data_IF_047749947219
#
_entry.id   IF_047749947219
#
_cell.length_a   1.000
_cell.length_b   1.000
_cell.length_c   1.000
_cell.angle_alpha   90.00
_cell.angle_beta   90.00
_cell.angle_gamma   90.00
#
_symmetry.space_group_name_H-M   'P 1'
#
loop_
_entity.id
_entity.type
_entity.pdbx_description
1 polymer ?
#
# COMPACT_ATOMS: atom_id res chain seq x y z
N UNK A 1 -41.93 -10.06 17.03
CA UNK A 1 -40.23 -10.50 17.66
C UNK A 1 -39.66 -11.61 16.64
N UNK A 2 -38.89 -11.30 15.77
CA UNK A 2 -37.96 -12.07 15.24
C UNK A 2 -36.72 -12.39 15.73
N UNK A 3 -36.65 -13.62 16.28
CA UNK A 3 -35.54 -13.93 17.05
C UNK A 3 -34.75 -14.64 15.46
N UNK A 4 -33.82 -13.51 15.09
CA UNK A 4 -32.50 -13.62 14.28
C UNK A 4 -31.70 -14.80 15.11
N UNK A 5 -31.98 -16.55 14.65
CA UNK A 5 -31.03 -17.79 14.46
C UNK A 5 -29.61 -17.37 13.98
N UNK A 6 -28.55 -16.69 14.89
CA UNK A 6 -27.63 -16.68 14.21
C UNK A 6 -26.98 -18.29 14.02
N UNK A 7 -26.59 -18.42 12.72
CA UNK A 7 -26.41 -19.35 12.13
C UNK A 7 -25.12 -19.91 13.19
N UNK A 8 -24.58 -21.13 13.46
CA UNK A 8 -24.03 -21.51 14.38
C UNK A 8 -22.52 -21.32 14.35
N UNK A 9 -21.96 -20.79 14.51
CA UNK A 9 -20.44 -20.34 15.00
C UNK A 9 -20.44 -20.68 16.39
N UNK A 10 -19.51 -21.93 16.39
CA UNK A 10 -19.42 -22.36 18.36
C UNK A 10 -18.64 -21.00 19.21
N UNK A 11 -19.23 -20.47 20.37
CA UNK A 11 -18.77 -19.79 20.98
C UNK A 11 -17.29 -19.56 21.16
N UNK A 12 -16.25 -19.00 21.02
CA UNK A 12 -14.78 -18.55 20.79
C UNK A 12 -14.58 -18.68 19.49
N UNK A 13 -15.31 -19.42 18.20
CA UNK A 13 -14.47 -19.38 17.00
C UNK A 13 -14.19 -17.76 16.10
N UNK A 14 -14.61 -17.07 16.49
CA UNK A 14 -14.19 -15.34 16.12
C UNK A 14 -13.00 -15.77 16.61
N UNK A 15 -12.14 -15.58 17.48
CA UNK A 15 -10.79 -15.64 17.95
C UNK A 15 -10.06 -16.19 17.48
N UNK A 16 -10.55 -17.45 17.40
CA UNK A 16 -9.68 -18.77 16.45
C UNK A 16 -9.79 -18.44 15.00
N UNK A 17 -10.77 -18.09 14.68
CA UNK A 17 -10.86 -17.08 13.10
C UNK A 17 -9.75 -16.43 12.58
N UNK A 18 -9.94 -15.48 13.72
CA UNK A 18 -9.02 -14.11 13.46
C UNK A 18 -7.65 -14.63 13.79
N UNK A 19 -7.14 -15.26 14.66
CA UNK A 19 -5.83 -15.65 15.03
C UNK A 19 -5.64 -16.35 13.97
N UNK A 20 -6.01 -17.24 13.12
CA UNK A 20 -5.82 -18.22 12.02
C UNK A 20 -5.63 -17.55 10.94
N UNK A 21 -5.69 -16.01 10.40
CA UNK A 21 -5.74 -14.80 9.82
C UNK A 21 -6.69 -15.67 8.66
N UNK A 22 -8.16 -15.86 8.95
CA UNK A 22 -9.24 -16.22 8.29
C UNK A 22 -10.59 -15.37 8.44
N UNK A 23 -9.83 -14.00 7.85
CA UNK A 23 -10.62 -13.16 8.34
C UNK A 23 -11.52 -12.41 7.24
N UNK A 24 -10.95 -12.71 5.93
CA UNK A 24 -11.76 -12.69 4.64
C UNK A 24 -12.12 -13.44 3.74
N UNK A 25 -12.52 -14.95 4.64
CA UNK A 25 -13.17 -15.94 4.02
C UNK A 25 -14.20 -17.20 4.35
N UNK A 26 -14.73 -18.24 3.53
CA UNK A 26 -15.94 -18.44 4.33
C UNK A 26 -16.04 -18.84 5.61
N UNK A 27 -15.51 -18.81 6.63
CA UNK A 27 -14.86 -18.94 8.07
C UNK A 27 -15.57 -17.87 8.78
N UNK A 28 -15.51 -16.27 8.63
CA UNK A 28 -16.38 -15.51 8.78
C UNK A 28 -16.32 -14.44 8.63
N UNK A 29 -17.56 -14.61 8.18
CA UNK A 29 -18.48 -13.54 7.12
C UNK A 29 -18.58 -11.98 7.51
N UNK A 30 -17.84 -10.91 6.84
CA UNK A 30 -17.65 -9.40 7.15
C UNK A 30 -18.89 -8.76 8.03
N UNK A 31 -20.14 -9.45 7.41
CA UNK A 31 -21.46 -8.46 8.42
C UNK A 31 -21.53 -9.27 9.41
N UNK A 32 -20.41 -10.49 10.00
CA UNK A 32 -20.56 -11.09 11.74
C UNK A 32 -19.66 -9.94 12.06
N UNK A 33 -18.31 -9.18 11.72
CA UNK A 33 -17.25 -8.93 12.15
C UNK A 33 -18.08 -7.48 12.69
N UNK A 34 -18.57 -7.16 11.38
CA UNK A 34 -19.18 -5.56 11.61
C UNK A 34 -20.83 -5.40 12.20
N UNK A 35 -21.21 -6.76 12.62
CA UNK A 35 -22.24 -6.60 13.73
C UNK A 35 -21.33 -7.16 15.40
N UNK A 36 -20.69 -7.64 14.80
CA UNK A 36 -19.99 -7.68 16.44
C UNK A 36 -19.14 -6.02 16.62
N UNK A 37 -18.85 -5.62 15.94
CA UNK A 37 -18.23 -4.33 16.92
C UNK A 37 -19.18 -3.04 16.66
N UNK A 38 -20.53 -3.32 16.38
CA UNK A 38 -21.49 -2.15 16.35
C UNK A 38 -22.29 -2.73 17.73
N UNK A 39 -22.31 -4.13 18.28
CA UNK A 39 -22.89 -3.94 19.45
C UNK A 39 -22.12 -3.53 20.40
N UNK A 40 -23.35 -2.65 21.40
CA UNK A 40 -23.05 -2.56 22.76
C UNK A 40 -22.97 -3.51 23.61
N UNK A 41 -23.25 -4.42 23.94
CA UNK A 41 -23.53 -5.80 24.49
C UNK A 41 -22.08 -6.59 24.94
N UNK A 42 -21.31 -5.97 26.18
CA UNK A 42 -19.70 -6.49 26.63
C UNK A 42 -20.22 -8.17 26.88
N UNK A 43 -21.17 -8.57 27.39
CA UNK A 43 -21.48 -10.23 27.43
C UNK A 43 -21.77 -10.38 26.56
N UNK A 44 -22.24 -10.48 25.15
CA UNK A 44 -22.02 -11.07 23.65
C UNK A 44 -21.25 -10.69 23.46
N UNK A 45 -20.35 -9.55 23.20
CA UNK A 45 -18.96 -9.45 23.35
C UNK A 45 -17.43 -10.64 23.34
N UNK A 46 -17.58 -10.63 24.79
CA UNK A 46 -17.02 -11.48 25.70
C UNK A 46 -17.28 -13.23 25.12
N UNK A 47 -18.55 -13.41 25.21
CA UNK A 47 -19.00 -14.84 24.75
C UNK A 47 -19.02 -15.09 23.40
N UNK A 48 -18.96 -14.15 22.22
CA UNK A 48 -18.41 -14.59 21.35
C UNK A 48 -16.51 -14.40 21.25
N UNK A 49 -16.04 -14.04 21.57
CA UNK A 49 -14.87 -14.10 21.28
C UNK A 49 -14.01 -14.74 21.95
N UNK A 50 -14.29 -15.47 23.38
CA UNK A 50 -13.64 -16.14 24.26
C UNK A 50 -14.80 -17.76 24.41
N UNK A 51 -15.52 -17.52 24.20
CA UNK A 51 -16.17 -18.38 24.69
C UNK A 51 -16.96 -19.15 25.88
N UNK A 52 -18.16 -20.07 26.54
CA UNK A 52 -18.75 -20.05 27.34
C UNK A 52 -18.09 -20.79 28.11
N UNK A 53 -16.97 -21.90 27.64
CA UNK A 53 -15.90 -23.03 28.93
C UNK A 53 -15.34 -21.78 29.22
N UNK A 54 -14.61 -21.09 28.81
CA UNK A 54 -13.99 -20.04 28.73
C UNK A 54 -14.17 -18.76 29.74
N UNK A 55 -15.28 -18.46 29.95
CA UNK A 55 -16.24 -17.42 31.15
C UNK A 55 -16.61 -18.38 32.11
N UNK A 56 -17.11 -19.44 32.01
CA UNK A 56 -17.15 -20.61 32.94
C UNK A 56 -16.17 -20.60 34.05
N UNK A 57 -14.96 -21.03 33.24
CA UNK A 57 -13.94 -20.90 33.91
C UNK A 57 -13.22 -19.32 34.87
N UNK A 58 -13.63 -18.19 34.10
CA UNK A 58 -13.16 -16.89 34.56
C UNK A 58 -14.30 -16.96 35.78
N UNK A 59 -15.24 -17.75 35.74
CA UNK A 59 -16.12 -17.34 36.62
C UNK A 59 -15.93 -17.89 38.36
N UNK A 60 -15.06 -18.46 37.85
CA UNK A 60 -14.37 -19.75 39.24
C UNK A 60 -12.86 -18.90 39.50
N UNK A 61 -12.41 -17.89 38.79
CA UNK A 61 -11.12 -17.06 39.30
C UNK A 61 -11.52 -15.86 40.67
N UNK A 62 -10.38 -16.19 41.66
CA UNK A 62 -10.63 -15.23 42.29
C UNK A 62 -10.36 -13.95 41.96
N UNK A 63 -9.64 -13.52 40.95
CA UNK A 63 -9.54 -11.97 40.79
C UNK A 63 -9.93 -12.62 38.83
N UNK A 64 -11.24 -11.88 39.04
CA UNK A 64 -11.79 -12.09 37.37
C UNK A 64 -11.76 -11.09 36.86
N UNK A 65 -11.31 -9.75 37.45
CA UNK A 65 -11.04 -8.84 36.55
C UNK A 65 -9.47 -9.03 36.20
N UNK A 66 -8.63 -9.29 36.92
CA UNK A 66 -7.03 -9.32 36.63
C UNK A 66 -7.26 -10.67 35.17
N UNK A 67 -8.01 -11.93 35.77
CA UNK A 67 -7.70 -12.32 34.68
C UNK A 67 -8.25 -12.36 33.32
N UNK A 68 -9.40 -11.40 33.18
CA UNK A 68 -9.67 -10.67 32.17
C UNK A 68 -8.89 -10.01 31.64
N UNK A 69 -8.54 -8.76 32.23
CA UNK A 69 -7.48 -8.35 31.32
C UNK A 69 -6.74 -8.92 30.85
N UNK A 70 -5.61 -9.65 31.48
CA UNK A 70 -4.64 -10.21 31.16
C UNK A 70 -4.93 -11.18 29.52
N UNK A 71 -6.35 -11.83 29.80
CA UNK A 71 -6.30 -12.19 28.30
C UNK A 71 -6.70 -11.46 26.95
N UNK A 72 -7.30 -10.48 27.43
CA UNK A 72 -7.31 -9.21 26.42
C UNK A 72 -5.60 -9.17 26.22
N UNK A 73 -5.74 -8.24 27.05
CA UNK A 73 -4.13 -7.61 26.75
C UNK A 73 -2.87 -8.63 25.93
N UNK A 74 -3.50 -9.92 26.07
CA UNK A 74 -2.27 -11.45 25.61
C UNK A 74 -3.04 -11.34 24.06
N UNK A 75 -4.48 -11.21 24.13
CA UNK A 75 -4.86 -11.33 22.55
C UNK A 75 -4.72 -9.97 22.00
N UNK A 76 -4.59 -8.70 22.40
CA UNK A 76 -4.16 -7.64 21.68
C UNK A 76 -2.67 -7.20 21.58
N UNK A 77 -2.05 -7.88 22.14
CA UNK A 77 0.03 -8.40 21.60
C UNK A 77 -0.06 -9.17 20.57
N UNK A 78 -0.81 -10.12 20.54
CA UNK A 78 -0.90 -10.80 19.62
C UNK A 78 -1.68 -10.59 17.87
N UNK A 79 -2.87 -9.96 18.07
CA UNK A 79 -3.30 -8.98 16.79
C UNK A 79 -2.07 -8.19 16.47
N UNK A 80 -1.27 -7.28 17.70
CA UNK A 80 -0.05 -6.15 17.01
C UNK A 80 0.55 -6.91 16.27
N UNK A 81 1.10 -8.30 17.04
CA UNK A 81 2.27 -9.08 15.99
C UNK A 81 1.54 -9.68 14.82
N UNK A 82 0.49 -9.64 14.67
CA UNK A 82 -0.05 -10.23 13.37
C UNK A 82 -0.33 -9.11 12.40
N UNK A 83 -0.48 -7.71 12.75
CA UNK A 83 -0.51 -6.38 11.70
C UNK A 83 0.79 -6.35 11.36
N UNK A 84 1.79 -6.17 12.48
CA UNK A 84 2.77 -5.62 12.16
C UNK A 84 3.67 -6.91 10.92
N UNK A 85 3.60 -7.90 11.38
CA UNK A 85 4.16 -8.94 10.36
C UNK A 85 3.22 -8.34 9.16
N UNK A 86 2.08 -8.58 9.04
CA UNK A 86 1.36 -7.80 7.41
C UNK A 86 1.85 -6.45 6.72
N UNK A 87 1.74 -5.69 8.18
CA UNK A 87 2.70 -3.87 7.29
C UNK A 87 4.12 -4.77 7.35
N UNK A 88 4.93 -5.62 7.70
CA UNK A 88 6.04 -5.45 7.74
C UNK A 88 6.49 -6.17 5.64
N UNK A 89 5.69 -7.14 5.43
CA UNK A 89 5.62 -7.66 4.25
C UNK A 89 4.70 -6.92 3.22
N UNK A 90 3.95 -6.08 3.46
CA UNK A 90 3.63 -5.15 2.35
C UNK A 90 4.64 -4.03 2.41
N UNK A 91 5.69 -3.59 3.53
CA UNK A 91 6.79 -2.62 2.97
C UNK A 91 7.85 -3.12 2.76
N UNK A 92 7.77 -4.29 2.80
CA UNK A 92 9.17 -4.72 1.79
C UNK A 92 8.92 -5.13 0.57
N UNK A 93 7.38 -4.84 0.18
CA UNK A 93 7.28 -5.50 -1.33
C UNK A 93 8.05 -4.72 -1.81
N UNK A 94 8.95 -5.32 -2.97
CA UNK A 94 9.64 -4.45 -3.93
C UNK A 94 8.97 -3.58 -4.59
N UNK A 95 7.78 -3.71 -5.35
CA UNK A 95 7.04 -2.62 -6.35
C UNK A 95 6.65 -1.47 -5.35
N UNK A 96 6.50 -1.73 -3.97
CA UNK A 96 6.24 -0.71 -2.82
C UNK A 96 6.97 0.13 -2.52
N UNK A 97 8.56 -0.74 -2.62
CA UNK A 97 9.67 0.60 -1.91
C UNK A 97 10.41 1.19 -3.40
N UNK A 98 10.31 0.66 -4.51
CA UNK A 98 10.70 1.59 -5.38
C UNK A 98 9.73 2.57 -5.91
N UNK A 99 8.13 2.52 -5.79
CA UNK A 99 7.12 3.27 -5.59
C UNK A 99 7.79 4.42 -4.77
N UNK A 100 7.74 4.02 -3.39
CA UNK A 100 8.25 5.16 -2.30
C UNK A 100 9.42 5.80 -2.47
N UNK A 101 10.31 5.01 -2.97
CA UNK A 101 11.40 6.10 -3.61
C UNK A 101 11.37 6.90 -4.58
N UNK A 102 10.58 6.65 -5.54
CA UNK A 102 10.45 7.55 -6.60
C UNK A 102 9.42 8.83 -6.33
N UNK A 103 8.35 8.66 -5.02
CA UNK A 103 8.02 9.67 -4.57
C UNK A 103 8.44 10.04 -3.29
N UNK A 104 9.45 9.46 -3.05
CA UNK A 104 10.40 10.25 -1.65
C UNK A 104 11.40 10.84 -2.48
N UNK A 105 11.91 11.20 -3.72
CA UNK A 105 12.69 11.37 -4.88
C UNK A 105 12.18 12.76 -4.98
N UNK A 106 11.03 12.66 -6.01
CA UNK A 106 9.43 13.52 -6.30
C UNK A 106 9.77 14.77 -5.06
N UNK A 107 9.05 14.16 -3.79
CA UNK A 107 9.17 15.10 -2.59
C UNK A 107 10.30 15.88 -2.32
N UNK A 108 11.42 15.34 -2.04
CA UNK A 108 12.70 15.74 -2.07
C UNK A 108 12.86 17.31 -2.70
N UNK A 109 12.45 16.97 -4.09
CA UNK A 109 13.24 17.72 -5.28
C UNK A 109 12.29 19.20 -4.98
N UNK A 110 10.98 18.65 -4.96
CA UNK A 110 10.00 19.66 -4.74
C UNK A 110 10.23 20.73 -3.54
N UNK A 111 10.35 20.17 -2.43
CA UNK A 111 10.52 20.70 -1.18
C UNK A 111 12.10 22.01 -1.38
N UNK A 112 12.80 21.58 -2.00
CA UNK A 112 14.39 22.07 -2.36
C UNK A 112 14.06 23.49 -3.74
N UNK A 113 13.12 23.10 -4.60
CA UNK A 113 12.54 24.45 -5.38
C UNK A 113 12.73 25.57 -4.76
N UNK A 114 13.72 26.61 -5.26
CA UNK A 114 13.36 27.97 -4.58
C UNK A 114 12.09 28.50 -4.55
N UNK A 115 11.45 28.74 -3.32
CA UNK A 115 9.90 29.23 -2.78
C UNK A 115 9.91 31.27 -3.10
N UNK A 116 9.27 31.67 -3.92
CA UNK A 116 9.12 33.00 -3.52
C UNK A 116 8.52 33.60 -5.27
N UNK A 117 8.57 34.56 -5.19
CA UNK A 117 8.66 35.68 -6.40
C UNK A 117 10.18 35.80 -7.18
N UNK A 118 9.87 35.02 -8.40
CA UNK A 118 10.86 34.75 -9.36
C UNK A 118 11.35 33.93 -9.43
N UNK A 119 11.11 32.95 -8.79
CA UNK A 119 11.18 30.93 -9.10
C UNK A 119 10.62 30.89 -10.43
N UNK A 120 11.41 30.36 -11.15
CA UNK A 120 11.64 30.03 -12.18
C UNK A 120 11.90 28.87 -13.13
N UNK A 121 11.85 27.95 -11.59
CA UNK A 121 12.06 26.25 -12.13
C UNK A 121 10.65 26.00 -11.75
N UNK A 122 10.57 24.85 -12.70
CA UNK A 122 8.84 24.30 -13.17
C UNK A 122 9.49 22.95 -13.06
N UNK A 123 8.87 21.77 -11.60
CA UNK A 123 8.76 20.51 -12.33
C UNK A 123 7.57 19.92 -13.22
N UNK A 124 7.92 19.20 -14.25
CA UNK A 124 6.79 18.60 -14.79
C UNK A 124 7.44 17.11 -14.71
N UNK A 125 6.33 16.56 -14.40
CA UNK A 125 6.66 14.76 -14.68
C UNK A 125 5.79 14.48 -15.84
N UNK A 126 6.40 13.20 -16.08
CA UNK A 126 6.48 12.35 -17.39
C UNK A 126 6.39 10.91 -16.75
N UNK A 127 5.17 10.43 -17.09
CA UNK A 127 5.07 8.81 -16.28
C UNK A 127 4.72 7.94 -17.75
N UNK A 128 6.03 7.42 -17.97
CA UNK A 128 6.23 6.54 -18.95
C UNK A 128 7.31 4.94 -18.25
N UNK A 129 6.26 4.09 -18.72
CA UNK A 129 7.01 2.38 -18.32
C UNK A 129 8.57 2.01 -19.41
N UNK A 130 9.32 2.06 -18.54
CA UNK A 130 11.05 1.66 -19.07
C UNK A 130 10.50 1.08 -20.53
N UNK A 131 9.40 -0.12 -20.81
CA UNK A 131 9.09 -0.96 -21.82
C UNK A 131 8.53 0.08 -23.28
N UNK A 132 8.16 1.34 -22.72
CA UNK A 132 7.67 1.87 -23.54
C UNK A 132 8.33 2.89 -23.90
N UNK A 133 9.14 3.63 -23.41
CA UNK A 133 10.40 4.06 -23.99
C UNK A 133 11.15 3.39 -24.94
N UNK A 134 11.45 2.10 -24.33
CA UNK A 134 12.48 1.03 -25.03
C UNK A 134 11.68 1.28 -26.47
N UNK A 135 10.55 0.25 -26.34
CA UNK A 135 9.26 0.48 -28.12
C UNK A 135 9.87 1.67 -28.42
N UNK A 136 8.92 2.68 -28.12
CA UNK A 136 9.31 3.94 -28.98
C UNK A 136 10.59 4.58 -29.54
N UNK A 137 11.80 3.88 -28.62
CA UNK A 137 12.81 4.45 -29.42
C UNK A 137 13.36 2.69 -30.90
N UNK A 138 13.07 1.89 -30.12
CA UNK A 138 13.09 0.70 -31.42
C UNK A 138 12.63 1.17 -32.47
N UNK A 139 10.83 1.95 -32.64
CA UNK A 139 10.39 1.88 -33.40
C UNK A 139 10.87 3.20 -34.47
N UNK A 140 10.99 4.16 -33.65
CA UNK A 140 11.88 5.17 -34.67
C UNK A 140 12.88 4.92 -35.34
N UNK A 141 12.82 5.10 -36.78
CA UNK A 141 14.51 5.04 -37.63
C UNK A 141 15.20 6.35 -37.05
N UNK A 142 14.95 7.27 -36.53
CA UNK A 142 15.56 8.15 -35.74
C UNK A 142 15.23 8.54 -34.47
N UNK A 143 16.27 9.21 -33.29
CA UNK A 143 15.68 9.51 -32.17
C UNK A 143 14.69 10.74 -32.52
N UNK A 144 14.67 11.59 -33.21
CA UNK A 144 13.96 12.94 -33.27
C UNK A 144 12.56 12.41 -33.83
N UNK A 145 12.48 11.04 -34.29
CA UNK A 145 10.61 10.58 -34.97
C UNK A 145 10.37 10.02 -33.87
N UNK A 146 10.51 9.86 -32.64
CA UNK A 146 10.24 9.29 -31.55
C UNK A 146 9.02 9.98 -30.84
N UNK A 147 7.81 9.27 -29.71
CA UNK A 147 6.76 9.92 -29.41
C UNK A 147 7.57 10.54 -28.09
N UNK A 148 8.61 10.21 -27.85
CA UNK A 148 9.55 11.24 -26.74
C UNK A 148 9.96 12.06 -27.35
N UNK A 149 11.05 12.35 -28.02
CA UNK A 149 11.25 13.09 -28.48
C UNK A 149 10.17 14.42 -29.09
N UNK A 150 9.44 13.67 -29.77
CA UNK A 150 7.89 14.87 -30.20
C UNK A 150 7.40 15.48 -28.86
N UNK A 151 7.41 15.15 -27.97
CA UNK A 151 6.63 15.36 -26.81
C UNK A 151 7.97 16.13 -25.62
N UNK A 152 8.95 15.85 -25.43
CA UNK A 152 9.61 16.58 -24.80
C UNK A 152 10.29 17.62 -25.36
N UNK A 153 10.35 17.88 -26.63
CA UNK A 153 11.28 18.72 -27.48
C UNK A 153 10.14 19.44 -28.44
N UNK A 154 9.17 18.85 -29.49
CA UNK A 154 8.92 19.61 -30.20
C UNK A 154 7.34 20.44 -29.73
N UNK A 155 6.34 19.60 -28.56
CA UNK A 155 5.67 20.60 -28.35
C UNK A 155 6.09 21.93 -27.09
N UNK A 156 7.49 21.73 -26.72
CA UNK A 156 7.90 23.06 -25.47
C UNK A 156 9.20 23.61 -26.77
N UNK A 157 9.62 23.18 -27.81
CA UNK A 157 10.69 24.05 -28.44
C UNK A 157 9.94 24.63 -29.86
N UNK A 158 9.23 24.17 -30.65
CA UNK A 158 8.49 24.18 -31.52
C UNK A 158 7.39 25.43 -31.40
N UNK A 159 6.72 25.43 -30.43
CA UNK A 159 5.59 26.15 -29.85
C UNK A 159 5.32 27.44 -29.11
N UNK A 160 4.72 28.35 -29.92
CA UNK A 160 4.63 29.55 -28.87
C UNK A 160 4.44 29.55 -27.76
N UNK A 161 4.93 30.16 -27.11
CA UNK A 161 4.83 29.54 -25.19
C UNK A 161 5.08 28.60 -24.87
N UNK A 162 5.41 27.67 -25.87
CA UNK A 162 6.17 26.81 -24.96
C UNK A 162 7.54 27.10 -23.53
N UNK A 163 7.78 25.83 -23.00
CA UNK A 163 9.08 26.10 -21.95
C UNK A 163 9.90 24.85 -22.35
N UNK A 164 10.84 25.46 -22.59
CA UNK A 164 11.83 24.37 -22.97
C UNK A 164 12.36 23.99 -21.89
N UNK A 165 12.90 22.27 -21.41
CA UNK A 165 13.28 21.51 -20.51
C UNK A 165 14.94 21.98 -20.49
N UNK A 166 15.72 22.67 -18.83
CA UNK A 166 16.86 22.60 -18.98
C UNK A 166 17.34 21.37 -18.51
N UNK A 167 16.56 20.53 -17.73
CA UNK A 167 17.04 19.13 -17.33
C UNK A 167 16.07 18.09 -17.34
N UNK A 168 16.23 17.26 -17.71
CA UNK A 168 15.89 15.34 -17.62
C UNK A 168 16.84 14.67 -16.40
N UNK A 169 15.60 14.19 -15.67
CA UNK A 169 16.57 13.24 -14.52
C UNK A 169 15.36 11.78 -15.08
N UNK A 170 15.73 10.64 -15.32
CA UNK A 170 15.09 9.67 -15.20
C UNK A 170 15.25 8.66 -14.52
N UNK A 171 13.87 8.41 -13.73
CA UNK A 171 13.79 6.85 -12.50
C UNK A 171 13.57 5.36 -13.01
N UNK A 172 14.41 4.89 -14.10
CA UNK A 172 14.60 3.57 -14.48
C UNK A 172 16.12 3.17 -13.79
N UNK A 173 15.91 1.64 -13.93
CA UNK A 173 16.67 1.10 -13.44
C UNK A 173 17.02 0.38 -14.73
N UNK A 174 18.75 0.72 -14.57
CA UNK A 174 19.31 0.10 -16.24
C UNK A 174 19.96 -0.87 -15.67
N UNK A 175 20.59 -1.79 -16.22
CA UNK A 175 20.95 -3.37 -16.17
C UNK A 175 22.50 -3.22 -17.23
N UNK A 176 23.56 -3.69 -17.33
CA UNK A 176 25.06 -3.45 -17.96
C UNK A 176 24.39 -4.54 -19.22
N UNK A 177 23.42 -4.78 -20.01
CA UNK A 177 22.84 -5.54 -21.15
C UNK A 177 22.81 -4.65 -22.17
N UNK A 178 23.17 -5.39 -23.26
CA UNK A 178 23.38 -4.30 -24.81
C UNK A 178 22.39 -3.15 -25.06
N UNK A 179 20.65 -3.99 -24.80
CA UNK A 179 19.95 -3.35 -24.93
C UNK A 179 19.65 -1.85 -24.67
N UNK A 180 19.65 -1.73 -23.49
CA UNK A 180 19.52 -1.23 -22.20
C UNK A 180 21.11 -0.29 -22.59
N UNK A 181 22.11 -0.46 -23.01
CA UNK A 181 22.96 0.35 -23.28
C UNK A 181 22.19 1.26 -24.37
N UNK A 182 22.20 0.87 -25.52
CA UNK A 182 21.50 1.26 -26.89
C UNK A 182 20.28 2.14 -26.61
N UNK A 183 19.38 1.97 -26.20
CA UNK A 183 18.31 2.57 -25.20
C UNK A 183 19.14 3.97 -24.95
N UNK A 184 20.13 3.64 -23.45
CA UNK A 184 20.99 5.26 -22.80
C UNK A 184 21.50 6.02 -24.01
N UNK A 185 22.49 5.14 -25.31
CA UNK A 185 22.93 6.09 -25.81
C UNK A 185 21.92 6.68 -26.98
N UNK A 186 20.85 6.39 -27.37
CA UNK A 186 19.58 6.72 -28.20
C UNK A 186 19.11 8.59 -27.39
N UNK A 187 18.55 7.93 -25.58
CA UNK A 187 18.20 9.35 -25.38
C UNK A 187 19.35 10.09 -24.62
N UNK A 188 20.73 9.83 -25.06
CA UNK A 188 21.89 10.71 -24.80
C UNK A 188 22.06 11.92 -26.03
N UNK A 189 21.47 11.72 -27.28
CA UNK A 189 21.37 12.41 -28.38
C UNK A 189 20.20 13.26 -28.43
#
# INVERSE_FOLDING_TARGET
SRRLAMSGTPAGALREAVFAGAFWGKAVAASEVAEFVASADAGRHLLAWFGADWLAWLRAQPDRRGALRAAVDRDIARLDEMISRQLDAVLRQPRLQRLEGSWSGIGWLVERLPQGKGNQVRLKLLQARWVEVCRDIDRAIEFDQSQLFKKIYESEFGQLGGQPYGAFVCDYYFDHNAPDLEIMKGLSK
#
